data_IF_511295398118
#
_entry.id   IF_511295398118
#
_cell.length_a   1.000
_cell.length_b   1.000
_cell.length_c   1.000
_cell.angle_alpha   90.00
_cell.angle_beta   90.00
_cell.angle_gamma   90.00
#
_symmetry.space_group_name_H-M   'P 1'
#
loop_
_entity.id
_entity.type
_entity.pdbx_description
1 polymer ?
#
# COMPACT_ATOMS: atom_id res chain seq x y z
N UNK A 1 61.10 34.51 -12.33
CA UNK A 1 60.17 35.70 -12.09
C UNK A 1 59.01 35.33 -12.67
N UNK A 2 58.66 34.42 -11.55
CA UNK A 2 56.79 33.93 -11.85
C UNK A 2 55.86 34.98 -10.89
N UNK A 3 56.03 34.90 -9.93
CA UNK A 3 55.24 35.31 -8.32
C UNK A 3 54.38 36.53 -8.44
N UNK A 4 54.94 37.17 -9.90
CA UNK A 4 54.43 38.92 -9.99
C UNK A 4 53.15 38.92 -10.96
N UNK A 5 53.24 38.52 -12.01
CA UNK A 5 52.44 37.56 -12.71
C UNK A 5 50.88 37.41 -12.12
N UNK A 6 51.10 36.21 -11.16
CA UNK A 6 49.98 35.67 -10.98
C UNK A 6 48.95 36.59 -9.82
N UNK A 7 50.17 37.62 -9.07
CA UNK A 7 49.51 38.77 -8.20
C UNK A 7 48.45 39.72 -8.65
N UNK A 8 48.87 39.58 -10.21
CA UNK A 8 48.31 40.70 -11.24
C UNK A 8 46.97 40.02 -11.41
N UNK A 9 47.15 39.03 -11.70
CA UNK A 9 45.60 38.46 -12.45
C UNK A 9 44.59 38.11 -11.34
N UNK A 10 45.08 38.11 -10.06
CA UNK A 10 43.98 37.81 -8.71
C UNK A 10 43.91 39.00 -8.35
N UNK A 11 44.44 39.97 -8.67
CA UNK A 11 43.75 41.53 -8.48
C UNK A 11 43.04 42.19 -9.19
N UNK A 12 43.10 41.57 -10.57
CA UNK A 12 42.42 42.11 -11.85
C UNK A 12 40.94 41.24 -11.71
N UNK A 13 40.86 39.50 -11.03
CA UNK A 13 40.09 38.80 -10.91
C UNK A 13 38.97 39.41 -9.64
N UNK A 14 39.62 39.89 -8.54
CA UNK A 14 39.24 40.85 -7.60
C UNK A 14 37.99 41.99 -7.88
N UNK A 15 38.42 42.69 -8.81
CA UNK A 15 38.47 43.95 -9.15
C UNK A 15 37.22 43.58 -10.36
N UNK A 16 37.07 42.73 -10.87
CA UNK A 16 36.20 42.27 -11.80
C UNK A 16 35.01 41.87 -10.60
N UNK A 17 34.86 41.29 -9.81
CA UNK A 17 34.25 40.25 -8.71
C UNK A 17 33.32 41.71 -8.09
N UNK A 18 34.20 42.35 -7.66
CA UNK A 18 34.02 43.61 -6.30
C UNK A 18 32.81 44.28 -7.52
N UNK A 19 33.16 45.14 -8.87
CA UNK A 19 32.80 45.89 -9.58
C UNK A 19 31.29 45.15 -10.04
N UNK A 20 31.36 43.64 -10.55
CA UNK A 20 30.08 43.49 -10.33
C UNK A 20 28.79 43.65 -9.68
N UNK A 21 27.80 44.68 -9.94
CA UNK A 21 26.47 44.66 -9.55
C UNK A 21 26.31 43.57 -8.66
N UNK A 22 26.07 43.48 -7.53
CA UNK A 22 25.00 42.35 -6.18
C UNK A 22 23.68 42.24 -7.19
N UNK A 23 23.10 41.37 -7.96
CA UNK A 23 21.95 40.86 -8.44
C UNK A 23 21.08 40.87 -7.39
N UNK A 24 20.36 41.58 -6.27
CA UNK A 24 19.56 41.50 -5.46
C UNK A 24 18.28 40.45 -6.14
N UNK A 25 18.05 39.53 -5.32
CA UNK A 25 16.85 38.70 -6.14
C UNK A 25 15.53 39.81 -6.12
N UNK A 26 14.69 39.23 -6.94
CA UNK A 26 13.57 40.02 -7.22
C UNK A 26 12.95 39.70 -5.42
N UNK A 27 11.72 41.24 -5.09
CA UNK A 27 11.49 41.17 -3.96
C UNK A 27 10.45 39.69 -3.49
N UNK A 28 9.81 39.52 -4.86
CA UNK A 28 9.42 37.98 -4.49
C UNK A 28 9.99 36.57 -5.03
N UNK A 29 11.00 36.80 -4.81
CA UNK A 29 11.92 35.63 -5.22
C UNK A 29 11.21 34.39 -4.30
N UNK A 30 11.85 34.85 -2.74
CA UNK A 30 11.09 33.69 -1.65
C UNK A 30 9.62 33.36 -2.10
N UNK A 31 8.70 34.52 -2.07
CA UNK A 31 7.20 34.20 -2.46
C UNK A 31 7.43 32.89 -3.90
N UNK A 32 7.70 32.85 -4.69
CA UNK A 32 7.51 32.72 -5.90
C UNK A 32 8.66 30.83 -5.54
N UNK A 33 9.79 30.80 -4.76
CA UNK A 33 10.21 29.23 -4.59
C UNK A 33 9.76 28.84 -3.44
N UNK A 34 8.75 29.51 -2.51
CA UNK A 34 7.87 28.98 -1.64
C UNK A 34 6.60 28.41 -2.25
N UNK A 35 5.74 28.94 -2.92
CA UNK A 35 4.60 28.41 -3.97
C UNK A 35 4.93 27.22 -4.95
N UNK A 36 6.33 27.05 -5.45
CA UNK A 36 6.67 26.08 -5.98
C UNK A 36 6.81 24.75 -5.54
N UNK A 37 7.37 25.18 -4.39
CA UNK A 37 7.55 24.01 -3.62
C UNK A 37 6.46 23.56 -2.75
N UNK A 38 5.15 24.27 -2.23
CA UNK A 38 4.03 23.99 -1.66
C UNK A 38 3.08 22.87 -2.69
N UNK A 39 3.26 23.67 -3.80
CA UNK A 39 2.93 23.11 -4.84
C UNK A 39 3.36 21.36 -5.51
N UNK A 40 4.42 21.27 -5.32
CA UNK A 40 5.01 20.62 -5.51
C UNK A 40 4.93 19.38 -4.34
N UNK A 41 4.80 19.63 -3.25
CA UNK A 41 3.89 19.03 -2.12
C UNK A 41 2.84 18.40 -1.55
N UNK A 42 2.16 19.45 -2.46
CA UNK A 42 0.47 18.99 -2.35
C UNK A 42 0.62 17.87 -3.35
N UNK A 43 1.34 18.11 -4.30
CA UNK A 43 1.31 16.53 -5.55
C UNK A 43 1.91 15.52 -4.78
N UNK A 44 2.76 15.83 -3.60
CA UNK A 44 3.93 14.41 -3.14
C UNK A 44 3.25 14.01 -1.96
N UNK A 45 2.36 14.50 -1.64
CA UNK A 45 1.77 13.75 -0.89
C UNK A 45 0.72 12.88 -0.60
N UNK A 46 1.51 11.93 -0.14
CA UNK A 46 1.72 9.86 -0.33
C UNK A 46 -0.35 9.79 -0.17
N UNK A 47 -0.83 9.87 -0.67
CA UNK A 47 -2.65 9.79 -0.69
C UNK A 47 -2.69 8.40 -0.29
N UNK A 48 -2.52 7.92 0.85
CA UNK A 48 -2.75 6.55 1.08
C UNK A 48 -3.94 6.36 1.12
N UNK A 49 -4.57 5.58 -0.43
CA UNK A 49 -5.29 4.37 -1.01
C UNK A 49 -5.10 3.09 -0.36
N UNK A 50 -6.40 3.03 0.39
CA UNK A 50 -6.74 2.26 1.05
C UNK A 50 -6.37 0.80 0.30
N UNK A 51 -5.54 -0.49 0.35
CA UNK A 51 -5.05 -1.63 -0.17
C UNK A 51 -6.22 -2.30 -1.23
N UNK A 52 -7.44 -2.30 0.00
CA UNK A 52 -8.65 -3.15 -0.06
C UNK A 52 -9.85 -1.99 -0.27
N UNK A 53 -10.52 -1.28 -1.25
CA UNK A 53 -11.49 -0.91 -0.92
C UNK A 53 -12.89 -1.63 0.15
N UNK A 54 -13.52 -0.67 0.99
CA UNK A 54 -14.65 -1.57 2.01
C UNK A 54 -15.41 -2.61 1.10
N UNK A 55 -15.93 -2.20 -0.35
CA UNK A 55 -16.23 -3.47 -0.69
C UNK A 55 -15.88 -4.75 -0.73
N UNK A 56 -14.36 -4.53 -1.27
CA UNK A 56 -13.39 -5.90 -1.26
C UNK A 56 -13.20 -6.52 0.05
N UNK A 57 -13.79 -5.85 1.03
CA UNK A 57 -13.33 -6.54 2.81
C UNK A 57 -14.90 -7.70 2.90
N UNK A 58 -16.33 -6.84 2.28
CA UNK A 58 -17.23 -7.61 2.48
C UNK A 58 -17.09 -9.12 1.56
N UNK A 59 -16.31 -8.89 0.29
CA UNK A 59 -16.18 -9.84 -0.44
C UNK A 59 -15.39 -10.91 0.11
N UNK A 60 -14.40 -10.25 0.63
CA UNK A 60 -13.47 -11.58 1.60
C UNK A 60 -14.39 -11.77 2.18
N UNK A 61 -14.92 -11.55 3.63
CA UNK A 61 -15.61 -12.26 4.42
C UNK A 61 -16.85 -13.52 4.07
N UNK A 62 -17.83 -12.47 2.54
CA UNK A 62 -18.39 -13.41 2.33
C UNK A 62 -17.99 -15.23 1.75
N UNK A 63 -17.01 -14.94 1.20
CA UNK A 63 -15.91 -16.54 1.13
C UNK A 63 -15.63 -16.87 1.80
N UNK A 64 -14.51 -16.38 2.83
CA UNK A 64 -14.31 -17.01 4.25
C UNK A 64 -15.91 -17.79 4.64
N UNK A 65 -17.14 -17.38 4.92
CA UNK A 65 -18.15 -17.33 5.54
C UNK A 65 -18.75 -18.50 4.41
N UNK A 66 -18.76 -18.64 3.66
CA UNK A 66 -19.15 -19.66 2.58
C UNK A 66 -17.82 -20.93 3.11
N UNK A 67 -16.67 -20.66 3.08
CA UNK A 67 -15.94 -21.81 2.97
C UNK A 67 -16.24 -22.22 4.11
N UNK A 68 -16.11 -21.42 5.40
CA UNK A 68 -16.62 -22.14 6.53
C UNK A 68 -18.06 -22.67 6.88
N UNK A 69 -18.92 -22.52 6.21
CA UNK A 69 -20.32 -23.00 5.97
C UNK A 69 -19.90 -24.60 5.21
N UNK A 70 -19.16 -24.91 4.23
CA UNK A 70 -18.66 -25.81 3.37
C UNK A 70 -18.02 -27.06 4.54
N UNK A 71 -16.95 -26.41 5.25
CA UNK A 71 -16.33 -27.14 6.05
C UNK A 71 -17.35 -27.94 7.09
N UNK A 72 -17.95 -26.97 8.15
CA UNK A 72 -18.93 -27.42 8.84
C UNK A 72 -20.40 -28.50 8.04
N UNK A 73 -20.47 -28.06 6.61
CA UNK A 73 -21.75 -28.81 6.42
C UNK A 73 -21.31 -29.97 6.06
N UNK A 74 -19.88 -30.44 5.52
CA UNK A 74 -19.71 -31.94 4.81
C UNK A 74 -19.62 -33.11 5.84
N UNK A 75 -20.18 -33.33 6.83
CA UNK A 75 -20.69 -34.11 7.05
C UNK A 75 -21.94 -34.87 6.72
N UNK A 76 -22.87 -34.07 6.28
CA UNK A 76 -24.16 -34.21 5.14
C UNK A 76 -24.08 -34.74 3.97
N UNK A 77 -24.24 -35.52 3.37
CA UNK A 77 -24.27 -36.51 2.19
C UNK A 77 -25.56 -35.58 1.95
N UNK A 78 -26.14 -34.60 1.96
CA UNK A 78 -27.18 -33.94 1.26
C UNK A 78 -26.66 -32.74 0.84
N UNK A 79 -26.44 -32.88 -0.54
CA UNK A 79 -26.75 -31.99 -2.30
C UNK A 79 -26.55 -30.52 -1.65
N UNK A 80 -25.91 -30.20 -1.09
CA UNK A 80 -25.78 -28.54 -0.98
C UNK A 80 -25.67 -28.12 -2.26
N UNK A 81 -26.85 -27.76 -2.77
CA UNK A 81 -27.25 -27.12 -3.45
C UNK A 81 -26.20 -25.54 -4.13
N UNK A 82 -24.77 -25.28 -3.98
CA UNK A 82 -24.33 -24.29 -4.30
C UNK A 82 -24.49 -23.29 -5.13
N UNK A 83 -25.29 -22.56 -4.89
CA UNK A 83 -25.61 -20.95 -5.54
C UNK A 83 -24.39 -21.31 -7.06
N UNK A 84 -25.72 -21.38 -7.83
CA UNK A 84 -24.99 -21.72 -9.45
C UNK A 84 -24.13 -20.74 -9.78
N UNK A 85 -22.58 -20.41 -9.79
CA UNK A 85 -21.47 -19.85 -10.35
C UNK A 85 -21.17 -20.45 -11.47
N UNK A 86 -20.94 -20.00 -12.22
CA UNK A 86 -20.77 -20.48 -13.80
C UNK A 86 -19.83 -21.30 -13.98
N UNK A 87 -19.85 -22.35 -14.99
CA UNK A 87 -19.05 -23.23 -15.44
C UNK A 87 -18.11 -23.42 -15.28
N UNK A 88 -16.86 -22.25 -14.89
CA UNK A 88 -15.86 -22.20 -14.76
C UNK A 88 -15.60 -22.46 -13.06
N UNK A 89 -16.46 -21.94 -12.54
CA UNK A 89 -16.38 -22.20 -10.95
C UNK A 89 -17.02 -23.63 -10.32
N UNK A 90 -17.11 -24.60 -11.36
CA UNK A 90 -17.87 -25.61 -11.02
C UNK A 90 -16.06 -26.90 -10.80
N UNK A 91 -15.83 -26.31 -12.04
CA UNK A 91 -13.97 -27.12 -12.18
C UNK A 91 -13.45 -26.75 -10.83
N UNK A 92 -13.30 -25.27 -10.38
CA UNK A 92 -12.82 -24.98 -9.59
C UNK A 92 -12.69 -25.76 -8.03
N UNK A 93 -14.18 -25.84 -7.83
CA UNK A 93 -14.39 -26.27 -6.65
C UNK A 93 -14.04 -27.85 -6.44
N UNK A 94 -14.19 -28.67 -7.31
CA UNK A 94 -13.95 -30.09 -7.72
C UNK A 94 -12.61 -30.98 -7.54
N UNK A 95 -11.29 -29.68 -8.40
CA UNK A 95 -10.17 -30.09 -7.93
C UNK A 95 -10.02 -29.56 -6.53
N UNK A 96 -10.24 -28.66 -5.97
CA UNK A 96 -10.26 -28.62 -4.60
C UNK A 96 -10.72 -29.26 -3.70
N UNK A 97 -12.17 -30.19 -4.28
CA UNK A 97 -12.69 -31.26 -3.44
C UNK A 97 -11.50 -32.42 -3.40
N UNK A 98 -11.00 -33.08 -4.29
CA UNK A 98 -10.05 -34.22 -4.39
C UNK A 98 -8.44 -34.07 -3.92
N UNK A 99 -8.19 -32.75 -3.52
CA UNK A 99 -6.64 -32.52 -2.95
C UNK A 99 -7.03 -33.27 -1.31
N UNK A 100 -5.70 -34.06 -1.33
CA UNK A 100 -6.00 -34.97 0.32
C UNK A 100 -4.85 -33.94 0.87
N UNK A 101 -5.39 -32.19 0.98
CA UNK A 101 -4.99 -31.78 1.99
C UNK A 101 -5.33 -31.84 3.37
N UNK A 102 -4.92 -33.37 4.30
CA UNK A 102 -4.45 -33.59 5.35
C UNK A 102 -5.74 -34.52 6.14
N UNK A 103 -5.76 -35.62 6.15
CA UNK A 103 -6.55 -36.48 7.09
C UNK A 103 -6.65 -35.52 9.09
N UNK A 104 -6.63 -34.71 9.04
CA UNK A 104 -6.69 -34.22 10.18
C UNK A 104 -7.94 -34.21 10.98
N UNK A 105 -8.13 -34.72 12.15
CA UNK A 105 -9.59 -34.82 12.67
C UNK A 105 -10.47 -33.62 12.50
N UNK A 106 -11.55 -33.92 12.58
CA UNK A 106 -12.84 -32.60 12.41
C UNK A 106 -12.64 -31.59 13.21
N UNK A 107 -12.25 -31.73 14.28
CA UNK A 107 -12.24 -30.57 15.30
C UNK A 107 -10.74 -29.87 14.84
N UNK A 108 -9.73 -30.83 14.79
CA UNK A 108 -8.94 -29.81 14.77
C UNK A 108 -8.57 -28.74 13.13
N UNK A 109 -9.28 -29.50 12.30
CA UNK A 109 -9.42 -28.86 11.01
C UNK A 109 -10.28 -27.78 11.30
N UNK A 110 -11.43 -27.91 12.11
CA UNK A 110 -12.34 -26.94 12.69
C UNK A 110 -11.80 -25.57 13.18
N UNK A 111 -10.54 -26.29 14.19
CA UNK A 111 -10.07 -25.24 14.76
C UNK A 111 -8.86 -24.07 13.97
N UNK A 112 -7.98 -25.07 12.79
CA UNK A 112 -7.00 -24.23 11.63
C UNK A 112 -7.95 -23.34 11.13
N UNK A 113 -9.42 -23.71 10.77
CA UNK A 113 -10.41 -22.61 10.08
C UNK A 113 -10.77 -21.51 10.55
N UNK A 114 -10.92 -21.60 12.10
CA UNK A 114 -11.44 -20.43 12.67
C UNK A 114 -10.22 -19.96 13.05
N UNK A 115 -9.35 -20.31 13.61
CA UNK A 115 -7.89 -19.32 13.49
C UNK A 115 -7.09 -18.80 12.23
N UNK A 116 -7.46 -19.11 11.41
CA UNK A 116 -7.44 -17.78 10.03
C UNK A 116 -8.53 -17.38 10.05
N UNK A 117 -9.27 -17.37 10.31
CA UNK A 117 -10.42 -16.06 9.95
C UNK A 117 -10.06 -15.46 11.14
N UNK A 118 -9.93 -15.63 12.06
CA UNK A 118 -9.36 -14.55 13.39
C UNK A 118 -8.03 -13.82 12.74
N UNK A 119 -7.23 -14.21 12.68
CA UNK A 119 -5.81 -13.73 11.59
C UNK A 119 -6.20 -12.60 10.62
N UNK A 120 -7.22 -13.31 9.66
CA UNK A 120 -7.54 -11.86 8.50
C UNK A 120 -8.38 -10.83 9.72
N UNK A 121 -9.36 -11.21 10.63
CA UNK A 121 -10.05 -10.10 11.36
C UNK A 121 -9.01 -9.24 12.00
N UNK A 122 -8.06 -9.72 12.67
CA UNK A 122 -6.52 -8.90 13.55
C UNK A 122 -6.32 -8.64 12.39
N UNK A 123 -5.72 -8.78 10.85
CA UNK A 123 -5.06 -7.87 9.74
C UNK A 123 -5.72 -6.83 9.76
N UNK A 124 -6.94 -7.21 9.12
CA UNK A 124 -7.43 -6.27 9.24
C UNK A 124 -7.95 -4.24 9.85
N UNK A 125 -8.18 -4.76 11.38
CA UNK A 125 -8.30 -3.82 12.50
C UNK A 125 -6.31 -3.11 12.65
N UNK A 126 -5.67 -4.12 12.49
CA UNK A 126 -4.29 -3.18 11.94
C UNK A 126 -4.27 -2.46 10.93
N UNK A 127 -4.47 -2.67 9.91
CA UNK A 127 -4.89 -1.97 8.74
C UNK A 127 -5.72 -0.92 8.93
N UNK A 128 -6.90 -0.38 9.62
CA UNK A 128 -7.70 0.43 9.57
C UNK A 128 -7.22 1.31 11.14
N UNK A 129 -6.03 0.48 11.57
CA UNK A 129 -5.43 1.27 13.21
C UNK A 129 -4.42 2.19 12.38
N UNK A 130 -3.83 1.57 11.64
CA UNK A 130 -2.55 2.37 11.10
C UNK A 130 -3.20 3.33 9.85
N UNK A 131 -4.13 2.84 9.29
CA UNK A 131 -4.83 4.03 8.16
C UNK A 131 -5.51 5.23 9.28
N UNK A 132 -5.70 5.13 10.23
CA UNK A 132 -6.27 6.47 11.23
C UNK A 132 -4.95 7.40 11.43
N UNK A 133 -3.77 6.42 11.62
CA UNK A 133 -2.46 7.26 12.34
C UNK A 133 -2.11 8.16 11.27
N UNK A 134 -2.14 7.71 9.62
CA UNK A 134 -1.73 8.10 8.31
C UNK A 134 -2.77 9.48 7.79
N UNK A 135 -3.54 9.26 7.99
CA UNK A 135 -4.68 10.30 7.68
C UNK A 135 -4.30 11.96 8.93
N UNK A 136 -3.44 11.94 9.03
CA UNK A 136 -3.24 13.44 9.31
C UNK A 136 -2.30 14.08 8.11
#
# INVERSE_FOLDING_TARGET
MKGNEDKNIEHYVQRAIKETPLESPPHDFTAKVMANVLATDKSKATIYKPLISKKGWLLVFAIIATLGYFIVSGSSQNQAKVWSFGPGMKNFIHTFGDVPLFQFSRITTTVIVLATIMIFIQITWLINHLNKRFEK
#
